data_IF_485958413175
#
_entry.id   IF_485958413175
#
_cell.length_a   1.000
_cell.length_b   1.000
_cell.length_c   1.000
_cell.angle_alpha   90.00
_cell.angle_beta   90.00
_cell.angle_gamma   90.00
#
_symmetry.space_group_name_H-M   'P 1'
#
loop_
_entity.id
_entity.type
_entity.pdbx_description
1 polymer ?
#
# COMPACT_ATOMS: atom_id res chain seq x y z
N UNK A 1 5.65 28.72 -17.88
CA UNK A 1 4.91 28.31 -16.66
C UNK A 1 5.50 28.43 -15.64
N UNK A 2 4.86 29.29 -14.28
CA UNK A 2 5.79 29.04 -12.80
C UNK A 2 5.33 27.82 -12.25
N UNK A 3 6.14 26.39 -11.70
CA UNK A 3 5.96 25.90 -10.67
C UNK A 3 6.35 25.75 -9.54
N UNK A 4 5.80 25.14 -8.40
CA UNK A 4 5.73 25.28 -7.28
C UNK A 4 5.97 23.88 -6.27
N UNK A 5 6.91 23.22 -6.09
CA UNK A 5 7.37 22.00 -5.76
C UNK A 5 7.31 22.07 -4.09
N UNK A 6 6.38 20.67 -3.61
CA UNK A 6 6.58 20.34 -2.04
C UNK A 6 6.76 19.49 -1.68
N UNK A 7 7.66 18.94 -1.53
CA UNK A 7 8.94 17.24 -1.01
C UNK A 7 8.27 17.39 0.78
N UNK A 8 7.72 16.23 0.68
CA UNK A 8 7.62 15.45 1.72
C UNK A 8 6.67 16.04 2.61
N UNK A 9 5.58 16.97 1.83
CA UNK A 9 4.68 18.18 3.03
C UNK A 9 5.35 19.02 3.68
N UNK A 10 6.82 19.28 3.16
CA UNK A 10 7.40 20.77 3.36
C UNK A 10 7.51 21.37 2.56
N UNK A 11 7.47 22.86 3.22
CA UNK A 11 7.46 23.57 2.15
C UNK A 11 8.88 24.03 1.07
N UNK A 12 8.53 23.83 0.16
CA UNK A 12 9.72 24.62 -0.61
C UNK A 12 9.79 25.93 -0.84
N UNK A 13 10.63 26.64 -0.71
CA UNK A 13 10.63 28.19 -0.41
C UNK A 13 10.46 28.74 -2.05
N UNK A 14 10.49 27.82 -3.29
CA UNK A 14 11.33 28.19 -4.81
C UNK A 14 10.13 28.03 -5.44
N UNK A 15 9.48 28.47 -6.25
CA UNK A 15 8.90 28.47 -7.51
C UNK A 15 9.88 28.91 -8.40
N UNK A 16 9.99 28.42 -9.58
CA UNK A 16 10.76 27.86 -10.66
C UNK A 16 9.74 28.27 -12.03
N UNK A 17 10.48 29.50 -12.66
CA UNK A 17 10.43 29.60 -14.19
C UNK A 17 10.33 28.76 -15.25
N UNK A 18 9.50 27.73 -15.73
CA UNK A 18 9.67 26.89 -17.25
C UNK A 18 9.41 26.93 -18.13
N UNK A 19 10.04 26.82 -19.21
CA UNK A 19 9.62 26.60 -20.63
C UNK A 19 8.12 25.68 -20.66
N UNK A 20 7.52 25.76 -20.90
CA UNK A 20 6.07 24.92 -21.66
C UNK A 20 6.65 23.56 -22.15
N UNK A 21 7.27 23.35 -21.84
CA UNK A 21 8.13 22.32 -22.51
C UNK A 21 8.16 20.89 -21.86
N UNK A 22 7.78 19.53 -22.04
CA UNK A 22 7.92 18.70 -20.87
C UNK A 22 9.47 17.63 -20.59
N UNK A 23 10.32 18.41 -21.14
CA UNK A 23 11.63 17.85 -20.65
C UNK A 23 12.09 18.68 -19.29
N UNK A 24 11.79 20.08 -19.82
CA UNK A 24 12.55 21.36 -18.95
C UNK A 24 11.74 21.25 -18.07
N UNK A 25 10.32 21.02 -17.79
CA UNK A 25 8.95 20.68 -17.02
C UNK A 25 9.55 19.65 -16.02
N UNK A 26 10.91 18.33 -16.57
CA UNK A 26 10.49 17.21 -15.77
C UNK A 26 12.12 17.44 -15.83
N UNK A 27 13.07 18.02 -15.78
CA UNK A 27 14.51 18.67 -15.31
C UNK A 27 13.94 18.99 -14.05
N UNK A 28 13.21 20.40 -13.95
CA UNK A 28 13.41 21.21 -12.81
C UNK A 28 12.84 20.21 -11.55
N UNK A 29 11.20 19.41 -11.76
CA UNK A 29 10.66 19.01 -10.97
C UNK A 29 11.56 17.70 -10.67
N UNK A 30 11.49 16.92 -11.22
CA UNK A 30 12.28 15.63 -10.98
C UNK A 30 13.93 15.40 -10.59
N UNK A 31 14.62 16.40 -11.55
CA UNK A 31 15.83 16.23 -10.92
C UNK A 31 16.41 17.90 -9.89
N UNK A 32 15.59 18.65 -10.43
CA UNK A 32 16.34 20.14 -9.43
C UNK A 32 15.67 19.90 -7.75
N UNK A 33 14.05 19.92 -8.29
CA UNK A 33 13.21 20.44 -6.80
C UNK A 33 13.25 18.84 -6.29
N UNK A 34 12.79 17.72 -6.75
CA UNK A 34 12.86 16.61 -6.06
C UNK A 34 14.27 15.59 -6.01
N UNK A 35 15.11 16.40 -6.44
CA UNK A 35 16.36 15.49 -6.43
C UNK A 35 16.44 13.85 -6.56
N UNK A 36 15.39 13.19 -7.71
CA UNK A 36 15.24 12.12 -7.74
C UNK A 36 16.61 11.46 -8.58
N UNK A 37 17.33 10.36 -7.52
CA UNK A 37 18.09 9.75 -8.39
C UNK A 37 17.76 8.99 -9.63
N UNK A 38 18.89 8.72 -10.46
CA UNK A 38 18.58 7.69 -11.61
C UNK A 38 19.09 6.30 -11.10
N UNK A 39 18.54 5.52 -11.76
CA UNK A 39 19.11 4.24 -11.68
C UNK A 39 20.54 3.90 -11.59
N UNK A 40 21.00 3.42 -10.40
CA UNK A 40 21.86 3.00 -10.53
C UNK A 40 22.83 1.91 -11.32
N UNK A 41 22.31 0.81 -11.28
CA UNK A 41 22.91 -0.17 -12.04
C UNK A 41 21.56 -0.54 -13.23
N UNK A 42 21.98 -1.66 -13.76
CA UNK A 42 21.26 -2.71 -14.72
C UNK A 42 20.08 -2.86 -14.24
N UNK A 43 19.88 -3.54 -12.82
CA UNK A 43 19.00 -4.22 -12.09
C UNK A 43 17.75 -3.21 -12.07
N UNK A 44 18.40 -1.96 -11.22
CA UNK A 44 17.63 -0.89 -11.41
C UNK A 44 17.18 -0.24 -12.11
N UNK A 45 17.63 -0.31 -13.58
CA UNK A 45 16.99 0.21 -14.52
C UNK A 45 15.78 -0.33 -14.86
N UNK A 46 16.11 -2.44 -14.86
CA UNK A 46 14.75 -2.94 -15.03
C UNK A 46 13.64 -2.92 -14.00
N UNK A 47 13.60 -2.75 -12.86
CA UNK A 47 12.86 -3.20 -12.00
C UNK A 47 12.55 -1.74 -10.94
N UNK A 48 13.14 -0.38 -10.48
CA UNK A 48 12.98 0.76 -10.27
C UNK A 48 11.68 0.94 -10.83
N UNK A 49 10.51 1.03 -9.98
CA UNK A 49 9.51 1.93 -10.94
C UNK A 49 9.95 3.16 -11.06
N UNK A 50 9.45 3.87 -12.47
CA UNK A 50 9.36 5.15 -12.71
C UNK A 50 8.90 5.88 -11.60
N UNK A 51 8.87 7.09 -11.55
CA UNK A 51 7.66 8.12 -10.93
C UNK A 51 6.65 8.28 -11.96
N UNK A 52 5.33 8.35 -11.05
CA UNK A 52 4.14 8.89 -11.82
C UNK A 52 3.53 10.19 -11.20
N UNK A 53 2.82 10.61 -12.34
CA UNK A 53 1.98 11.87 -12.10
C UNK A 53 0.46 11.47 -12.09
N UNK A 54 -0.59 12.13 -10.68
CA UNK A 54 -1.45 11.77 -9.84
C UNK A 54 -2.58 13.16 -9.72
N UNK A 55 -3.71 12.93 -10.18
CA UNK A 55 -5.08 14.01 -9.72
C UNK A 55 -4.96 14.01 -8.15
N UNK A 56 -5.54 14.95 -7.65
CA UNK A 56 -5.76 14.79 -6.01
C UNK A 56 -6.54 14.04 -5.65
N UNK A 57 -7.82 12.93 -6.49
CA UNK A 57 -8.63 12.08 -6.56
C UNK A 57 -7.76 10.74 -7.26
N UNK A 58 -6.37 10.45 -7.36
CA UNK A 58 -5.74 9.37 -7.63
C UNK A 58 -6.15 9.09 -8.96
N UNK A 59 -5.88 9.89 -9.78
CA UNK A 59 -6.35 9.75 -11.26
C UNK A 59 -4.62 9.73 -11.60
N UNK A 60 -4.18 8.46 -12.33
CA UNK A 60 -2.59 8.63 -13.05
C UNK A 60 -2.41 9.33 -14.21
N UNK A 61 -1.73 10.71 -13.96
CA UNK A 61 -1.55 11.56 -15.15
C UNK A 61 -0.81 10.76 -16.44
N UNK A 62 -0.71 10.81 -17.96
CA UNK A 62 0.48 11.03 -18.64
C UNK A 62 1.48 12.02 -17.98
N UNK A 63 2.53 11.91 -18.75
CA UNK A 63 3.33 12.76 -18.66
C UNK A 63 3.61 13.66 -19.77
N UNK A 64 3.05 14.64 -19.97
CA UNK A 64 2.27 15.63 -21.53
C UNK A 64 2.42 16.94 -20.31
N UNK A 65 2.60 17.87 -20.89
CA UNK A 65 2.87 19.62 -20.05
C UNK A 65 1.22 19.81 -19.87
N UNK A 66 0.09 19.52 -21.02
CA UNK A 66 -0.89 19.79 -21.10
C UNK A 66 -1.70 19.21 -20.39
N UNK A 67 -1.43 18.19 -19.27
CA UNK A 67 -1.98 17.30 -18.11
C UNK A 67 -1.58 17.66 -17.14
N UNK A 68 -0.61 18.32 -16.53
CA UNK A 68 0.29 18.93 -15.68
C UNK A 68 0.22 20.20 -15.36
N UNK A 69 -0.29 21.01 -16.27
CA UNK A 69 -0.16 22.81 -16.24
C UNK A 69 -1.33 23.20 -15.49
N UNK A 70 -1.25 24.05 -15.00
CA UNK A 70 -2.88 24.75 -14.23
C UNK A 70 -3.78 23.91 -13.07
N UNK A 71 -2.79 23.31 -12.57
CA UNK A 71 -3.11 21.98 -11.59
C UNK A 71 -2.75 21.68 -10.49
N UNK A 72 -2.94 21.47 -9.33
CA UNK A 72 -2.55 20.53 -8.71
C UNK A 72 -2.06 18.94 -8.89
N UNK A 73 -0.97 18.50 -9.05
CA UNK A 73 -0.38 17.29 -9.11
C UNK A 73 0.27 16.84 -7.96
N UNK A 74 0.40 15.57 -7.79
CA UNK A 74 1.08 14.62 -6.77
C UNK A 74 2.02 13.85 -7.92
N UNK A 75 3.39 13.77 -7.47
CA UNK A 75 4.34 12.87 -7.54
C UNK A 75 4.95 11.89 -6.91
N UNK A 76 4.54 11.07 -7.37
CA UNK A 76 5.02 9.84 -6.49
C UNK A 76 6.90 8.81 -6.60
N UNK A 77 7.36 8.84 -6.15
CA UNK A 77 8.60 7.79 -6.49
C UNK A 77 8.32 6.47 -5.93
N UNK A 78 8.23 5.58 -7.04
CA UNK A 78 7.91 4.44 -7.04
C UNK A 78 6.13 4.53 -8.29
N UNK A 79 5.88 5.18 -8.36
CA UNK A 79 4.98 5.32 -9.33
C UNK A 79 3.75 4.61 -9.40
N UNK A 80 3.07 4.76 -7.77
CA UNK A 80 1.71 4.21 -7.31
C UNK A 80 1.53 5.64 -6.64
N UNK A 81 0.13 5.39 -6.27
CA UNK A 81 -0.52 6.43 -5.86
C UNK A 81 -0.68 6.18 -4.21
N UNK A 82 -0.76 7.27 -3.07
CA UNK A 82 -0.77 7.27 -1.78
C UNK A 82 -1.81 8.11 -0.93
N UNK A 83 -3.12 8.35 -0.58
CA UNK A 83 -3.52 9.04 0.08
C UNK A 83 -3.07 10.11 0.61
N UNK A 84 -2.74 11.46 0.19
CA UNK A 84 -2.10 12.15 1.55
C UNK A 84 -3.12 11.80 2.99
N UNK A 85 -2.55 12.02 3.93
CA UNK A 85 -2.98 12.15 5.66
C UNK A 85 -3.45 13.48 6.23
N UNK A 86 -3.22 14.63 5.07
CA UNK A 86 -3.58 16.04 5.49
C UNK A 86 -3.23 15.83 7.14
N UNK A 87 -4.01 15.54 8.11
CA UNK A 87 -4.10 15.28 9.57
C UNK A 87 -5.38 14.45 9.83
N UNK A 88 -5.15 13.98 11.23
CA UNK A 88 -5.81 12.90 12.10
C UNK A 88 -6.97 13.63 12.31
N UNK A 89 -8.02 12.68 12.04
CA UNK A 89 -9.42 13.47 11.59
C UNK A 89 -9.98 13.52 10.38
N UNK A 90 -8.89 14.06 9.40
CA UNK A 90 -9.06 14.40 8.12
C UNK A 90 -9.85 13.21 7.13
N UNK A 91 -10.71 13.66 6.77
CA UNK A 91 -11.76 12.55 6.08
C UNK A 91 -11.45 12.49 4.62
N UNK A 92 -11.26 11.61 3.76
CA UNK A 92 -11.22 11.64 2.52
C UNK A 92 -12.26 11.23 1.66
N UNK A 93 -13.37 11.57 0.83
CA UNK A 93 -14.05 11.03 0.14
C UNK A 93 -13.64 10.30 -0.89
N UNK A 94 -13.77 8.87 -0.68
CA UNK A 94 -13.17 7.71 -2.54
C UNK A 94 -14.88 7.60 -3.15
N UNK A 95 -14.92 8.66 -4.00
CA UNK A 95 -16.14 8.17 -5.01
C UNK A 95 -16.39 7.16 -5.92
N UNK A 96 -17.69 6.03 -5.94
CA UNK A 96 -18.15 5.36 -6.81
C UNK A 96 -17.47 4.18 -6.69
N UNK A 97 -16.64 3.84 -5.40
CA UNK A 97 -15.97 2.60 -5.29
C UNK A 97 -16.73 1.31 -5.53
N UNK A 98 -16.47 -0.09 -6.07
CA UNK A 98 -17.16 -0.85 -6.32
C UNK A 98 -18.19 -1.42 -5.43
N UNK A 99 -19.49 -1.93 -5.80
CA UNK A 99 -20.43 -2.70 -4.66
C UNK A 99 -21.06 -2.07 -4.05
N UNK A 100 -20.03 -0.42 -3.25
CA UNK A 100 -20.10 0.05 -2.19
C UNK A 100 -20.89 1.49 -2.46
N UNK A 101 -20.58 1.77 -3.64
CA UNK A 101 -20.46 3.86 -3.82
C UNK A 101 -19.81 4.39 -3.26
N UNK A 102 -20.00 5.27 -2.19
CA UNK A 102 -18.43 6.51 -1.83
C UNK A 102 -18.66 5.68 -0.29
N UNK A 103 -17.26 5.64 -0.07
CA UNK A 103 -16.42 5.33 1.18
C UNK A 103 -15.87 6.23 1.80
N UNK A 104 -15.80 6.52 3.44
CA UNK A 104 -14.66 7.57 3.96
C UNK A 104 -13.17 6.82 4.14
N UNK A 105 -12.35 7.50 3.68
CA UNK A 105 -10.87 7.02 4.52
C UNK A 105 -10.76 8.39 5.69
N UNK A 106 -10.86 7.86 6.90
CA UNK A 106 -10.23 8.55 8.28
C UNK A 106 -9.07 8.47 7.94
N UNK A 107 -7.79 9.46 8.55
CA UNK A 107 -7.11 9.27 8.78
C UNK A 107 -6.77 9.31 10.12
N UNK A 108 -6.00 8.06 10.89
CA UNK A 108 -6.15 7.41 12.31
C UNK A 108 -4.52 7.94 12.55
N UNK A 109 -3.65 8.13 11.99
CA UNK A 109 -2.40 7.88 12.14
C UNK A 109 -1.57 8.67 10.93
N UNK A 110 -0.43 9.60 11.26
CA UNK A 110 0.28 10.05 10.67
C UNK A 110 1.83 9.13 10.36
N UNK A 111 2.00 8.72 11.17
CA UNK A 111 3.27 8.05 11.44
C UNK A 111 3.64 6.57 12.51
N UNK A 112 2.82 5.54 11.43
CA UNK A 112 2.98 5.55 9.89
C UNK A 112 1.56 6.10 9.33
N UNK A 113 1.63 6.37 8.31
CA UNK A 113 0.18 7.17 8.08
C UNK A 113 -0.72 5.76 8.05
N UNK A 114 -1.85 5.62 8.73
CA UNK A 114 -2.95 4.58 8.62
C UNK A 114 -4.40 5.56 8.77
N UNK A 115 -5.09 4.65 8.18
CA UNK A 115 -7.04 4.83 7.63
C UNK A 115 -7.50 4.05 8.02
N UNK A 116 -8.73 4.55 8.67
CA UNK A 116 -9.82 3.81 8.98
C UNK A 116 -10.94 4.15 7.70
N UNK A 117 -11.37 2.99 7.53
CA UNK A 117 -12.52 2.96 6.30
C UNK A 117 -13.71 1.85 7.40
N UNK A 118 -14.96 2.58 7.62
CA UNK A 118 -16.48 2.00 7.97
C UNK A 118 -16.87 1.55 6.83
N UNK A 119 -17.72 0.56 7.43
CA UNK A 119 -18.56 -0.28 6.21
C UNK A 119 -18.02 -0.75 4.87
N UNK A 120 -16.49 -1.04 5.14
CA UNK A 120 -16.34 -1.74 3.68
C UNK A 120 -17.01 -2.97 3.26
N UNK A 121 -16.48 -3.79 3.86
CA UNK A 121 -17.43 -5.08 4.02
C UNK A 121 -18.47 -5.57 4.35
N UNK A 122 -19.63 -5.80 3.68
CA UNK A 122 -21.01 -6.46 3.82
C UNK A 122 -21.13 -7.45 4.79
N UNK A 123 -22.04 -8.13 5.67
CA UNK A 123 -21.99 -9.10 6.54
C UNK A 123 -22.21 -10.35 5.50
N UNK A 124 -22.76 -10.05 4.45
CA UNK A 124 -23.17 -11.68 3.66
C UNK A 124 -21.61 -11.41 2.49
N UNK A 125 -20.88 -10.76 2.48
CA UNK A 125 -19.82 -10.58 1.89
C UNK A 125 -18.68 -11.28 3.19
N UNK A 126 -19.15 -10.97 4.24
CA UNK A 126 -17.88 -11.89 5.58
C UNK A 126 -18.12 -13.09 5.71
N UNK A 127 -19.64 -13.57 5.07
CA UNK A 127 -20.13 -15.02 5.63
C UNK A 127 -19.41 -15.69 4.35
N UNK A 128 -19.29 -14.96 3.04
CA UNK A 128 -18.83 -16.28 1.96
C UNK A 128 -17.26 -15.98 2.48
N UNK A 129 -16.81 -15.23 2.79
CA UNK A 129 -15.27 -15.29 3.01
C UNK A 129 -15.08 -16.63 3.88
N UNK A 130 -15.88 -16.04 5.35
CA UNK A 130 -15.66 -17.12 6.23
C UNK A 130 -15.68 -18.83 5.40
N UNK A 131 -17.18 -19.46 4.79
CA UNK A 131 -17.27 -20.00 4.45
C UNK A 131 -16.64 -20.82 3.48
N UNK A 132 -16.14 -20.41 2.84
CA UNK A 132 -15.32 -20.28 1.44
C UNK A 132 -13.53 -20.95 2.19
N UNK A 133 -12.98 -20.32 3.72
CA UNK A 133 -12.34 -20.16 3.98
C UNK A 133 -11.96 -21.65 5.36
N UNK A 134 -12.76 -21.48 5.89
CA UNK A 134 -12.92 -22.43 7.53
C UNK A 134 -12.70 -23.56 7.36
N UNK A 135 -12.25 -24.97 6.10
CA UNK A 135 -12.14 -25.82 6.13
C UNK A 135 -10.79 -26.27 5.88
N UNK A 136 -10.39 -24.85 5.33
CA UNK A 136 -8.71 -24.76 4.55
C UNK A 136 -7.23 -24.11 5.71
N UNK A 137 -8.07 -23.61 6.39
CA UNK A 137 -7.36 -23.02 7.74
C UNK A 137 -6.13 -24.01 8.28
N UNK A 138 -4.99 -23.73 8.05
CA UNK A 138 -3.78 -24.58 8.82
C UNK A 138 -3.05 -23.13 9.62
N UNK A 139 -1.98 -24.18 10.37
CA UNK A 139 -1.31 -22.96 11.16
C UNK A 139 -0.75 -21.93 10.00
N UNK A 140 0.18 -20.88 10.97
CA UNK A 140 0.29 -19.94 9.92
C UNK A 140 2.06 -19.81 10.12
N UNK A 141 1.90 -19.70 9.21
CA UNK A 141 3.79 -19.32 8.81
C UNK A 141 4.40 -18.12 8.46
N UNK A 142 5.46 -17.90 8.82
CA UNK A 142 6.19 -16.77 8.72
C UNK A 142 7.54 -16.25 7.85
N UNK A 143 7.41 -15.29 6.86
CA UNK A 143 8.71 -15.11 6.07
C UNK A 143 10.05 -15.11 7.23
N UNK A 144 10.74 -16.04 6.85
CA UNK A 144 11.99 -16.10 7.94
C UNK A 144 13.30 -15.10 7.40
N UNK A 145 13.99 -14.06 8.39
CA UNK A 145 14.65 -13.37 8.43
C UNK A 145 16.66 -14.43 8.60
N UNK A 146 17.23 -13.29 7.62
CA UNK A 146 18.70 -13.95 7.85
C UNK A 146 18.95 -14.56 9.71
N UNK A 147 19.06 -15.65 9.91
CA UNK A 147 19.14 -16.41 10.83
C UNK A 147 18.10 -16.95 12.03
N UNK A 148 17.56 -16.69 11.25
CA UNK A 148 15.74 -17.73 11.90
C UNK A 148 15.60 -18.67 11.25
N UNK A 149 16.35 -19.57 10.25
CA UNK A 149 16.39 -20.49 9.95
C UNK A 149 15.52 -21.85 10.44
N UNK A 150 16.04 -21.78 11.37
CA UNK A 150 15.75 -22.97 12.11
C UNK A 150 14.76 -22.96 13.96
N UNK A 151 13.93 -21.51 13.31
CA UNK A 151 13.02 -21.76 14.41
C UNK A 151 11.51 -21.91 14.05
N UNK A 152 10.62 -22.14 15.21
CA UNK A 152 9.42 -22.51 14.16
C UNK A 152 8.59 -21.01 14.12
N UNK A 153 7.57 -20.88 13.14
CA UNK A 153 6.53 -19.87 13.47
C UNK A 153 6.11 -19.39 14.47
N UNK A 154 5.72 -20.51 15.30
CA UNK A 154 4.77 -20.29 16.45
C UNK A 154 5.56 -19.37 17.53
N UNK A 155 7.21 -19.36 17.33
CA UNK A 155 7.92 -18.13 18.23
C UNK A 155 7.03 -16.53 17.66
N UNK A 156 6.59 -16.84 16.94
CA UNK A 156 5.99 -15.31 16.46
C UNK A 156 4.77 -15.33 16.40
N UNK A 157 3.89 -16.22 15.55
CA UNK A 157 2.51 -16.03 14.97
C UNK A 157 2.13 -17.27 15.40
N UNK A 158 1.33 -17.53 16.12
CA UNK A 158 0.08 -18.74 16.46
C UNK A 158 -1.01 -18.93 15.83
N UNK A 159 -1.44 -17.89 14.86
CA UNK A 159 -2.77 -17.68 14.53
C UNK A 159 -3.17 -19.21 13.37
N UNK A 160 -4.21 -19.14 13.00
CA UNK A 160 -3.99 -20.17 11.54
C UNK A 160 -4.84 -18.94 10.32
N UNK A 161 -4.00 -19.98 8.91
CA UNK A 161 -4.32 -18.73 7.85
C UNK A 161 -4.33 -19.48 6.85
N UNK A 162 -5.07 -19.31 5.82
CA UNK A 162 -5.82 -19.60 4.14
C UNK A 162 -5.73 -18.26 3.36
N UNK A 163 -5.25 -18.55 2.31
CA UNK A 163 -4.72 -17.89 1.24
C UNK A 163 -5.91 -18.47 0.57
N UNK A 164 -7.31 -17.57 0.32
CA UNK A 164 -7.95 -17.33 -0.88
C UNK A 164 -7.94 -16.67 -2.13
N UNK A 165 -7.65 -17.21 -2.84
CA UNK A 165 -7.46 -16.85 -4.56
C UNK A 165 -9.05 -15.91 -4.87
N UNK A 166 -8.39 -14.88 -5.53
CA UNK A 166 -9.78 -14.13 -6.19
C UNK A 166 -10.02 -14.99 -6.87
N UNK A 167 -9.75 -15.64 -7.63
CA UNK A 167 -10.74 -16.91 -8.56
C UNK A 167 -11.29 -17.51 -8.52
N UNK A 168 -11.43 -17.86 -6.50
CA UNK A 168 -12.45 -18.84 -5.75
C UNK A 168 -13.75 -18.26 -5.73
N UNK A 169 -14.11 -16.51 -5.87
CA UNK A 169 -15.95 -16.41 -6.07
C UNK A 169 -15.60 -15.51 -6.17
N UNK A 170 -16.67 -14.57 -6.75
CA UNK A 170 -16.86 -13.37 -7.53
C UNK A 170 -17.25 -12.23 -6.55
N UNK A 171 -17.97 -12.74 -5.34
CA UNK A 171 -17.38 -11.54 -4.34
C UNK A 171 -16.34 -11.37 -3.94
N UNK A 172 -15.14 -12.31 -4.21
CA UNK A 172 -13.69 -11.96 -3.69
C UNK A 172 -13.32 -10.73 -4.45
N UNK A 173 -14.12 -11.32 -6.35
CA UNK A 173 -13.20 -10.83 -6.95
C UNK A 173 -13.74 -9.30 -6.57
N UNK A 174 -14.85 -8.76 -6.51
CA UNK A 174 -15.66 -7.62 -6.52
C UNK A 174 -14.75 -6.97 -5.13
N UNK A 175 -14.88 -7.89 -3.93
CA UNK A 175 -13.81 -7.29 -3.13
C UNK A 175 -12.55 -6.38 -3.61
N UNK A 176 -11.87 -7.24 -4.78
CA UNK A 176 -10.69 -6.90 -4.83
C UNK A 176 -10.92 -5.26 -6.13
N UNK A 177 -11.67 -5.80 -6.29
CA UNK A 177 -12.13 -4.29 -7.51
C UNK A 177 -12.35 -2.87 -6.50
N UNK A 178 -13.57 -3.06 -5.37
CA UNK A 178 -13.40 -2.64 -4.72
C UNK A 178 -11.97 -1.68 -3.78
N UNK A 179 -11.57 -2.82 -3.71
CA UNK A 179 -9.89 -2.33 -2.78
C UNK A 179 -9.41 -1.64 -3.35
N UNK A 180 -9.53 -1.80 -5.04
CA UNK A 180 -8.48 -1.40 -5.98
C UNK A 180 -9.07 -0.15 -6.10
N UNK A 181 -9.95 0.33 -6.13
CA UNK A 181 -10.83 1.49 -6.27
C UNK A 181 -10.71 2.70 -4.74
N UNK A 182 -10.30 1.67 -3.56
CA UNK A 182 -10.03 2.46 -2.23
C UNK A 182 -8.78 3.33 -2.25
N UNK A 183 -8.00 2.00 -2.62
CA UNK A 183 -6.15 2.50 -2.74
C UNK A 183 -5.74 3.20 -3.80
N UNK A 184 -6.74 3.04 -4.95
CA UNK A 184 -5.81 3.73 -6.53
C UNK A 184 -4.75 3.32 -6.59
N UNK A 185 -4.72 1.50 -6.81
CA UNK A 185 -3.36 0.92 -6.96
C UNK A 185 -4.14 -0.16 -7.88
N UNK A 186 -3.31 -0.64 -9.03
CA UNK A 186 -4.00 -1.56 -9.97
C UNK A 186 -4.77 -2.64 -9.16
N UNK A 187 -5.59 -3.48 -9.68
CA UNK A 187 -5.78 -4.81 -8.93
C UNK A 187 -4.37 -5.70 -9.20
N UNK A 188 -4.23 -5.51 -10.07
CA UNK A 188 -2.50 -6.61 -10.35
C UNK A 188 -1.96 -6.70 -9.93
N UNK A 189 -1.49 -5.72 -8.73
CA UNK A 189 -0.85 -5.01 -7.29
C UNK A 189 -0.91 -6.23 -6.05
N UNK A 190 -2.50 -6.76 -6.07
CA UNK A 190 -3.06 -7.46 -4.92
C UNK A 190 -2.50 -9.03 -4.94
N UNK A 191 -2.23 -9.46 -3.52
CA UNK A 191 -1.65 -10.95 -3.66
C UNK A 191 -3.27 -11.29 -3.15
N UNK A 192 -3.31 -12.78 -3.30
CA UNK A 192 -4.43 -13.83 -2.86
C UNK A 192 -4.47 -12.85 -1.15
N UNK A 193 -5.93 -13.26 -1.33
CA UNK A 193 -6.50 -12.74 -0.07
C UNK A 193 -5.82 -13.71 1.00
N UNK A 194 -5.54 -13.26 2.27
CA UNK A 194 -4.94 -13.74 4.07
C UNK A 194 -6.08 -13.83 5.10
N UNK A 195 -6.68 -14.93 4.65
CA UNK A 195 -7.59 -15.11 5.34
C UNK A 195 -6.84 -15.48 7.24
N UNK A 196 -7.28 -14.73 8.41
CA UNK A 196 -6.73 -15.12 9.06
C UNK A 196 -7.57 -15.33 10.53
N UNK A 197 -7.72 -16.47 11.25
CA UNK A 197 -7.93 -16.76 12.26
C UNK A 197 -7.21 -16.88 13.75
N UNK A 198 -7.97 -16.15 14.38
CA UNK A 198 -7.00 -16.39 15.67
C UNK A 198 -8.24 -16.89 17.18
N UNK A 199 -7.51 -17.63 17.81
CA UNK A 199 -8.14 -18.30 19.05
C UNK A 199 -7.31 -17.81 20.00
N UNK A 200 -8.40 -17.59 21.14
CA UNK A 200 -8.05 -17.55 22.43
C UNK A 200 -6.63 -17.64 22.94
N UNK A 201 -5.94 -16.36 23.36
CA UNK A 201 -4.62 -16.33 23.31
C UNK A 201 -3.46 -16.43 22.70
N UNK A 202 -3.91 -16.96 20.38
CA UNK A 202 -3.36 -16.73 19.84
C UNK A 202 -2.97 -15.00 19.72
N UNK A 203 -1.86 -14.80 18.80
CA UNK A 203 -1.29 -13.58 18.71
C UNK A 203 -0.31 -13.59 17.15
N UNK A 204 -0.44 -12.23 16.84
CA UNK A 204 1.25 -12.15 16.14
C UNK A 204 2.16 -10.99 16.38
N UNK A 205 3.33 -11.13 17.00
CA UNK A 205 4.16 -10.26 17.73
C UNK A 205 4.47 -9.22 16.34
N UNK A 206 4.35 -8.02 16.77
CA UNK A 206 4.99 -6.70 15.97
C UNK A 206 6.23 -7.40 14.55
N UNK A 207 5.63 -6.65 13.83
CA UNK A 207 6.42 -6.90 12.20
C UNK A 207 6.20 -6.22 11.11
N UNK A 208 7.15 -6.15 10.02
CA UNK A 208 6.72 -5.39 9.20
C UNK A 208 6.26 -6.02 7.91
N UNK A 209 5.18 -6.10 7.15
CA UNK A 209 4.80 -6.03 6.05
C UNK A 209 5.69 -6.43 4.76
N UNK A 210 6.30 -5.30 5.18
CA UNK A 210 7.10 -4.92 3.56
C UNK A 210 8.75 -5.56 4.01
N UNK A 211 9.54 -6.44 2.84
CA UNK A 211 10.85 -7.42 3.38
C UNK A 211 11.71 -6.30 2.91
N UNK A 212 12.33 -5.84 4.15
CA UNK A 212 13.64 -5.43 4.63
C UNK A 212 14.81 -5.56 3.96
N UNK A 213 15.46 -5.10 2.71
CA UNK A 213 16.70 -5.76 2.26
C UNK A 213 17.36 -6.33 2.97
N UNK A 214 17.75 -5.22 3.77
CA UNK A 214 19.00 -5.80 4.82
C UNK A 214 18.72 -6.93 5.72
N UNK A 215 17.85 -7.51 5.91
CA UNK A 215 17.65 -8.84 6.78
C UNK A 215 17.03 -9.77 5.64
N UNK A 216 17.44 -9.92 4.26
CA UNK A 216 16.91 -10.86 3.78
C UNK A 216 18.57 -11.05 2.62
N UNK A 217 19.62 -10.66 3.19
CA UNK A 217 21.51 -10.49 2.69
C UNK A 217 21.90 -12.17 1.92
N UNK A 218 21.04 -13.10 2.73
CA UNK A 218 21.30 -14.75 2.50
C UNK A 218 20.75 -15.07 1.30
N UNK A 219 19.46 -14.43 0.79
CA UNK A 219 18.49 -14.98 0.36
C UNK A 219 18.17 -13.87 -1.40
N UNK A 220 19.26 -14.45 -2.20
CA UNK A 220 19.29 -13.68 -3.55
C UNK A 220 18.19 -13.72 -4.26
N UNK A 221 17.33 -14.81 -4.24
CA UNK A 221 15.83 -14.57 -4.66
C UNK A 221 14.91 -13.78 -4.25
N UNK A 222 15.30 -13.33 -2.87
CA UNK A 222 14.21 -13.10 -2.32
C UNK A 222 15.23 -11.08 -2.81
N UNK A 223 16.02 -10.86 -2.30
CA UNK A 223 16.78 -9.83 -2.89
C UNK A 223 16.59 -9.47 -4.34
N UNK A 224 16.40 -10.37 -5.73
CA UNK A 224 16.31 -9.89 -6.78
C UNK A 224 14.96 -9.45 -6.89
N UNK A 225 13.55 -10.02 -5.91
CA UNK A 225 12.20 -9.55 -5.98
C UNK A 225 12.02 -8.26 -5.11
N UNK A 226 12.66 -7.99 -3.90
CA UNK A 226 12.16 -6.68 -3.30
C UNK A 226 13.60 -5.51 -2.86
N UNK A 227 14.76 -5.55 -4.05
CA UNK A 227 15.39 -4.58 -4.37
C UNK A 227 14.87 -3.54 -5.38
N UNK A 228 15.37 -2.43 -5.07
CA UNK A 228 14.45 -1.38 -5.70
C UNK A 228 13.09 -1.47 -5.56
N UNK A 229 12.44 -2.26 -5.02
CA UNK A 229 10.92 -2.49 -4.78
C UNK A 229 10.07 -3.31 -5.46
N UNK A 230 10.74 -3.99 -6.71
CA UNK A 230 10.21 -4.34 -7.71
C UNK A 230 8.67 -5.34 -7.24
N UNK A 231 8.86 -5.94 -6.40
CA UNK A 231 7.57 -6.73 -5.79
C UNK A 231 7.80 -7.26 -4.06
N UNK A 232 7.49 -5.54 -3.71
CA UNK A 232 7.63 -5.33 -2.48
C UNK A 232 6.13 -4.77 -1.68
N UNK A 233 5.61 -5.07 -0.35
CA UNK A 233 4.50 -4.57 -0.09
C UNK A 233 4.26 -2.86 0.23
N UNK A 234 3.59 -1.93 -0.54
CA UNK A 234 3.46 -1.03 -0.34
C UNK A 234 2.30 -0.26 0.93
N UNK A 235 1.28 -1.51 0.72
CA UNK A 235 0.06 -0.96 1.59
C UNK A 235 -0.86 -1.82 2.00
N UNK A 236 -1.15 -2.46 3.29
CA UNK A 236 -1.67 -3.80 3.38
C UNK A 236 -3.23 -3.28 3.83
N UNK A 237 -4.40 -4.05 3.08
CA UNK A 237 -5.72 -3.36 3.76
C UNK A 237 -6.38 -4.75 4.45
N UNK A 238 -6.49 -4.08 5.97
CA UNK A 238 -7.07 -5.47 7.00
C UNK A 238 -8.81 -5.30 6.95
N UNK A 239 -9.02 -6.15 6.86
CA UNK A 239 -10.92 -6.66 7.21
C UNK A 239 -11.01 -7.33 8.45
N UNK A 240 -11.65 -6.75 9.31
CA UNK A 240 -12.10 -7.48 10.59
C UNK A 240 -13.36 -7.71 10.10
N UNK A 241 -13.77 -8.62 10.65
CA UNK A 241 -15.12 -9.66 10.22
C UNK A 241 -15.28 -10.42 11.01
N UNK A 242 -15.31 -9.98 12.06
CA UNK A 242 -16.06 -10.42 13.52
C UNK A 242 -15.40 -9.40 14.73
N UNK A 243 -16.39 -9.23 15.84
CA UNK A 243 -16.84 -8.29 16.88
C UNK A 243 -15.86 -8.97 17.76
N UNK A 244 -14.71 -8.74 18.35
CA UNK A 244 -13.77 -9.59 19.18
C UNK A 244 -14.27 -8.86 21.03
N UNK A 245 -14.67 -9.64 21.45
CA UNK A 245 -15.03 -8.80 23.03
C UNK A 245 -13.87 -8.27 23.99
N UNK A 246 -12.54 -9.06 23.71
CA UNK A 246 -11.86 -8.40 24.22
C UNK A 246 -10.66 -8.66 23.72
N UNK A 247 -9.19 -7.84 23.39
CA UNK A 247 -8.19 -8.23 23.16
C UNK A 247 -7.90 -8.01 21.26
N UNK A 248 -7.34 -8.47 20.49
CA UNK A 248 -7.18 -9.08 19.45
C UNK A 248 -6.91 -7.16 18.52
N UNK A 249 -6.47 -6.25 19.67
CA UNK A 249 -6.12 -4.71 18.53
C UNK A 249 -4.87 -4.80 17.74
N UNK A 250 -4.93 -4.34 16.79
CA UNK A 250 -4.19 -4.13 15.62
C UNK A 250 -3.26 -2.70 16.77
N UNK A 251 -2.18 -3.22 16.55
CA UNK A 251 -1.24 -2.54 17.40
C UNK A 251 -0.33 -2.02 16.64
N UNK A 252 -0.08 -0.48 15.88
CA UNK A 252 0.66 -0.02 15.51
C UNK A 252 1.62 0.48 17.35
N UNK A 253 3.08 -0.25 17.38
CA UNK A 253 3.76 -0.08 18.82
C UNK A 253 4.86 1.29 18.41
N UNK A 254 4.53 1.48 17.50
CA UNK A 254 5.83 2.76 16.38
C UNK A 254 5.20 4.18 16.48
N UNK A 255 3.80 3.75 16.57
CA UNK A 255 2.74 4.85 16.36
C UNK A 255 3.00 6.35 17.16
N UNK A 256 3.23 7.46 16.87
CA UNK A 256 4.27 8.54 17.63
C UNK A 256 4.99 9.38 17.15
#
# INVERSE_FOLDING_TARGET
MQVTGFKDGMLSNHSVEVEADIDAFTHAVEDEMLQLLPPSDEHARQFKQPVAYFTPDGERLEKKIIELQDRVVFLFEGGQFIWPGVRIGHKTLVKNTFGRGDLELETISMTPLVFSVEEFLRDDEIDVIIDLSMSHLAPSGVALQDGHENRPATDWRTSTTYWLESSSHHIVQDIDKRTADLVKVPISHQESVQVLRYEKTQHYDQHLDYFAVDHHRNSPDVLKKIEYGYKNRMITVFWYMSDVAKGGHTNFARAG
#
